data_IF_597945267842
#
_entry.id   IF_597945267842
#
_cell.length_a   1.000
_cell.length_b   1.000
_cell.length_c   1.000
_cell.angle_alpha   90.00
_cell.angle_beta   90.00
_cell.angle_gamma   90.00
#
_symmetry.space_group_name_H-M   'P 1'
#
loop_
_entity.id
_entity.type
_entity.pdbx_description
1 polymer ?
#
# COMPACT_ATOMS: atom_id res chain seq x y z
N UNK A 1 -77.83 31.86 0.46
CA UNK A 1 -77.13 30.80 0.83
C UNK A 1 -77.09 29.65 -0.31
N UNK A 2 -75.75 29.79 -0.64
CA UNK A 2 -75.29 28.22 -1.70
C UNK A 2 -74.14 27.68 -0.73
N UNK A 3 -75.21 26.20 -0.50
CA UNK A 3 -74.57 25.17 0.17
C UNK A 3 -73.11 24.52 -0.48
N UNK A 4 -71.98 24.57 -0.50
CA UNK A 4 -71.58 23.91 -1.34
C UNK A 4 -71.04 22.77 -0.26
N UNK A 5 -71.52 22.19 -0.94
CA UNK A 5 -71.23 20.54 -0.61
C UNK A 5 -69.28 20.00 -1.11
N UNK A 6 -68.98 20.22 -0.12
CA UNK A 6 -67.13 19.73 -0.47
C UNK A 6 -67.54 18.15 -0.73
N UNK A 7 -67.09 17.32 -1.82
CA UNK A 7 -66.93 16.07 -2.22
C UNK A 7 -65.77 15.52 -1.74
N UNK A 8 -66.45 14.28 -0.90
CA UNK A 8 -65.71 13.79 -0.03
C UNK A 8 -64.43 12.64 -0.80
N UNK A 9 -64.38 12.76 -1.84
CA UNK A 9 -63.88 12.00 -2.83
C UNK A 9 -62.87 12.45 -3.18
N UNK A 10 -62.81 14.04 -3.51
CA UNK A 10 -61.73 14.82 -3.89
C UNK A 10 -60.64 14.74 -2.97
N UNK A 11 -60.94 15.06 -1.84
CA UNK A 11 -60.39 15.19 -0.19
C UNK A 11 -59.11 13.86 0.02
N UNK A 12 -59.53 12.69 -0.15
CA UNK A 12 -59.10 11.24 0.04
C UNK A 12 -57.98 10.94 -1.07
N UNK A 13 -58.71 11.56 -2.63
CA UNK A 13 -57.51 11.56 -3.51
C UNK A 13 -56.62 12.19 -3.02
N UNK A 14 -56.42 13.41 -2.83
CA UNK A 14 -55.71 14.15 -2.65
C UNK A 14 -54.61 13.96 -1.09
N UNK A 15 -55.35 13.47 -0.28
CA UNK A 15 -54.51 13.05 0.69
C UNK A 15 -53.15 11.67 0.66
N UNK A 16 -54.49 10.78 -0.33
CA UNK A 16 -53.44 9.40 -0.55
C UNK A 16 -52.02 10.37 -1.80
N UNK A 17 -52.47 10.47 -2.46
CA UNK A 17 -51.59 11.37 -3.28
C UNK A 17 -50.32 12.38 -1.96
N UNK A 18 -50.55 13.11 -1.46
CA UNK A 18 -49.98 13.62 -0.53
C UNK A 18 -48.86 12.58 0.49
N UNK A 19 -49.33 11.47 0.72
CA UNK A 19 -48.80 10.46 1.58
C UNK A 19 -47.68 9.41 0.51
N UNK A 20 -48.02 9.33 -0.41
CA UNK A 20 -46.77 8.48 -1.33
C UNK A 20 -46.18 9.53 -1.60
N UNK A 21 -46.09 10.72 -1.89
CA UNK A 21 -44.88 11.29 -2.02
C UNK A 21 -44.56 11.53 -0.99
N UNK A 22 -44.73 11.94 0.51
CA UNK A 22 -43.86 12.00 1.74
C UNK A 22 -43.22 10.48 1.69
N UNK A 23 -43.89 9.66 1.31
CA UNK A 23 -42.76 8.02 1.49
C UNK A 23 -41.90 7.89 0.87
N UNK A 24 -42.08 8.47 -0.41
CA UNK A 24 -40.94 8.38 -1.85
C UNK A 24 -39.48 9.23 -1.13
N UNK A 25 -39.99 10.49 -0.56
CA UNK A 25 -39.11 11.00 0.12
C UNK A 25 -38.37 10.54 0.87
N UNK A 26 -39.02 10.27 2.21
CA UNK A 26 -38.92 9.66 3.12
C UNK A 26 -37.81 8.23 2.84
N UNK A 27 -38.05 7.68 1.82
CA UNK A 27 -37.28 6.37 1.74
C UNK A 27 -36.19 6.51 0.75
N UNK A 28 -35.86 7.70 0.00
CA UNK A 28 -34.94 8.11 -1.19
C UNK A 28 -33.61 8.93 -0.37
N UNK A 29 -34.38 9.55 0.89
CA UNK A 29 -33.66 10.89 1.78
C UNK A 29 -32.98 9.58 2.82
N UNK A 30 -33.59 8.53 3.12
CA UNK A 30 -33.12 7.25 4.13
C UNK A 30 -31.89 6.98 3.73
N UNK A 31 -32.06 6.23 2.24
CA UNK A 31 -30.54 5.96 1.49
C UNK A 31 -29.83 6.89 0.95
N UNK A 32 -29.65 7.69 1.37
CA UNK A 32 -29.21 9.37 1.29
C UNK A 32 -27.69 9.10 1.62
N UNK A 33 -27.64 8.75 3.20
CA UNK A 33 -26.47 8.86 4.24
C UNK A 33 -24.98 8.33 3.27
N UNK A 34 -25.37 7.16 2.19
CA UNK A 34 -24.33 6.74 1.66
C UNK A 34 -23.66 7.50 -0.02
N UNK A 35 -23.97 8.37 0.32
CA UNK A 35 -23.63 10.12 -1.05
C UNK A 35 -22.84 10.55 -0.21
N UNK A 36 -22.53 10.64 1.03
CA UNK A 36 -22.10 11.35 2.05
C UNK A 36 -20.96 10.69 2.76
N UNK A 37 -20.77 9.52 2.82
CA UNK A 37 -19.86 8.18 3.44
C UNK A 37 -18.64 8.28 2.12
N UNK A 38 -17.56 8.36 3.10
CA UNK A 38 -16.30 7.32 2.03
C UNK A 38 -16.52 6.02 2.16
N UNK A 39 -16.41 5.70 0.75
CA UNK A 39 -16.38 4.53 0.58
C UNK A 39 -15.15 3.82 0.75
N UNK A 40 -14.99 2.98 1.90
CA UNK A 40 -13.35 2.54 2.22
C UNK A 40 -12.78 1.80 1.13
N UNK A 41 -13.39 0.92 -0.03
CA UNK A 41 -13.21 0.06 -0.56
C UNK A 41 -12.03 1.43 -1.67
N UNK A 42 -12.05 2.59 -1.45
CA UNK A 42 -11.77 3.41 -2.42
C UNK A 42 -10.30 4.26 -1.90
N UNK A 43 -10.32 3.78 -0.23
CA UNK A 43 -9.25 4.25 0.46
C UNK A 43 -7.67 3.12 -0.34
N UNK A 44 -6.70 4.25 -0.75
CA UNK A 44 -5.39 3.47 -1.21
C UNK A 44 -4.62 3.34 0.07
N UNK A 45 -4.30 1.93 0.28
CA UNK A 45 -2.81 1.84 1.10
C UNK A 45 -2.32 0.97 0.55
N UNK A 46 -1.23 0.41 1.46
CA UNK A 46 -0.10 -0.84 0.94
C UNK A 46 -0.45 -2.02 1.55
N UNK A 47 -1.15 -2.92 0.78
CA UNK A 47 -1.92 -4.04 1.32
C UNK A 47 -1.03 -5.07 1.26
N UNK A 48 0.53 -4.74 0.94
CA UNK A 48 1.62 -5.87 1.20
C UNK A 48 2.55 -5.26 1.91
N UNK A 49 3.78 -5.69 2.28
CA UNK A 49 4.88 -5.45 3.11
C UNK A 49 5.29 -4.81 2.58
N UNK A 50 5.75 -3.95 1.86
CA UNK A 50 6.60 -2.78 1.19
C UNK A 50 5.51 -1.29 0.28
N UNK A 51 5.97 -0.70 0.56
CA UNK A 51 5.69 0.52 0.31
C UNK A 51 4.93 0.63 -1.15
N UNK A 52 3.69 1.43 -1.27
CA UNK A 52 3.55 2.05 -2.88
C UNK A 52 3.35 3.21 -2.53
N UNK A 53 4.15 4.14 -3.52
CA UNK A 53 4.25 5.37 -4.26
C UNK A 53 4.34 5.36 -5.46
N UNK A 54 4.40 7.03 -5.93
CA UNK A 54 4.57 7.91 -7.37
C UNK A 54 6.07 8.56 -7.21
N UNK A 55 6.80 8.11 -8.31
CA UNK A 55 8.07 9.51 -8.57
C UNK A 55 8.35 10.08 -9.28
N UNK A 56 8.17 10.87 -9.87
CA UNK A 56 7.77 11.66 -11.10
C UNK A 56 6.55 10.93 -11.80
N UNK A 57 7.04 10.09 -12.98
CA UNK A 57 6.02 9.03 -13.69
C UNK A 57 5.94 8.05 -13.26
N UNK A 58 6.87 7.80 -12.38
CA UNK A 58 7.08 6.07 -11.92
C UNK A 58 6.22 5.70 -11.12
N UNK A 59 5.70 4.50 -11.06
CA UNK A 59 4.19 3.79 -9.82
C UNK A 59 5.29 2.36 -9.18
N UNK A 60 5.52 3.15 -7.87
CA UNK A 60 6.70 1.87 -6.80
C UNK A 60 5.52 0.86 -6.56
N UNK A 61 5.46 -0.21 -6.53
CA UNK A 61 4.31 -1.59 -6.33
C UNK A 61 5.25 -2.13 -5.31
N UNK A 62 5.04 -2.01 -4.03
CA UNK A 62 5.61 -2.94 -2.98
C UNK A 62 6.73 -3.24 -2.65
N UNK A 63 7.61 -1.56 -2.67
CA UNK A 63 9.06 -1.88 -2.38
C UNK A 63 9.03 -2.19 -1.15
N UNK A 64 10.21 -3.42 -1.04
CA UNK A 64 10.83 -3.41 0.28
C UNK A 64 12.25 -3.75 0.07
N UNK A 65 13.55 -4.23 1.33
CA UNK A 65 14.28 -4.61 1.30
C UNK A 65 14.24 -5.86 2.08
N UNK A 66 15.14 -6.50 1.89
CA UNK A 66 15.47 -8.01 2.09
C UNK A 66 17.02 -8.02 2.74
N UNK A 67 17.03 -8.03 4.39
CA UNK A 67 18.88 -7.95 4.47
C UNK A 67 19.15 -9.17 5.86
N UNK A 68 20.07 -9.48 5.74
CA UNK A 68 20.27 -10.22 7.12
C UNK A 68 20.37 -9.62 8.55
N UNK A 69 21.19 -8.14 8.24
CA UNK A 69 21.53 -7.25 9.55
C UNK A 69 21.80 -5.75 9.01
N UNK A 70 21.89 -5.13 10.04
CA UNK A 70 22.18 -3.67 10.01
C UNK A 70 23.87 -3.53 8.76
N UNK A 71 24.10 -3.01 7.86
CA UNK A 71 25.03 -2.91 7.23
C UNK A 71 25.38 -4.18 6.04
N UNK A 72 24.99 -5.33 6.38
CA UNK A 72 25.06 -6.18 5.40
C UNK A 72 24.64 -5.57 3.50
N UNK A 73 24.37 -6.50 2.63
CA UNK A 73 23.80 -6.15 1.68
C UNK A 73 22.53 -6.57 1.96
N UNK A 74 21.37 -5.51 0.58
CA UNK A 74 19.52 -6.16 0.73
C UNK A 74 19.59 -5.90 -0.74
N UNK A 75 18.59 -6.63 -0.80
CA UNK A 75 17.81 -7.24 -1.95
C UNK A 75 16.35 -6.34 -2.04
N UNK A 76 15.76 -5.37 -2.69
CA UNK A 76 15.15 -4.80 -2.87
C UNK A 76 14.11 -5.70 -3.66
N UNK A 77 12.87 -5.46 -3.15
CA UNK A 77 11.44 -6.30 -3.99
C UNK A 77 10.84 -5.82 -4.18
N UNK A 78 9.87 -5.46 -5.15
CA UNK A 78 8.84 -5.27 -5.94
C UNK A 78 8.93 -4.51 -7.10
N UNK A 79 8.15 -3.91 -7.65
CA UNK A 79 7.44 -3.80 -9.61
C UNK A 79 7.67 -2.30 -9.44
N UNK A 80 8.23 -1.85 -10.29
CA UNK A 80 8.95 -0.38 -10.63
C UNK A 80 7.23 -0.59 -12.02
N UNK A 81 6.64 0.50 -12.32
CA UNK A 81 5.10 0.33 -13.50
C UNK A 81 5.99 1.61 -14.25
N UNK A 82 6.39 1.90 -15.49
CA UNK A 82 5.87 3.14 -16.06
C UNK A 82 5.14 3.17 -17.31
N UNK A 83 3.96 3.73 -17.07
CA UNK A 83 2.54 4.17 -17.83
C UNK A 83 2.96 5.14 -18.67
N UNK A 84 4.17 5.91 -19.18
CA UNK A 84 4.88 6.52 -19.90
C UNK A 84 4.96 6.03 -21.44
N UNK A 85 5.16 6.64 -22.23
CA UNK A 85 5.22 6.29 -23.76
C UNK A 85 6.78 6.39 -24.31
N UNK A 86 7.61 6.44 -23.02
CA UNK A 86 9.24 7.06 -23.31
C UNK A 86 9.79 5.93 -21.99
N UNK A 87 11.27 5.54 -22.07
CA UNK A 87 11.62 4.82 -21.18
C UNK A 87 12.54 5.80 -19.98
N UNK A 88 12.09 5.42 -19.16
CA UNK A 88 12.59 6.18 -17.87
C UNK A 88 13.58 6.23 -16.96
N UNK A 89 14.69 6.56 -16.56
CA UNK A 89 15.86 5.84 -15.66
C UNK A 89 15.38 6.30 -13.80
N UNK A 90 15.38 4.91 -13.32
CA UNK A 90 15.35 5.42 -11.89
C UNK A 90 16.61 5.28 -11.05
N UNK A 91 16.75 5.85 -10.23
CA UNK A 91 17.93 5.66 -9.50
C UNK A 91 17.43 5.83 -7.99
N UNK A 92 18.09 4.89 -7.02
CA UNK A 92 17.62 4.47 -5.58
C UNK A 92 19.17 4.56 -5.00
N UNK A 93 18.95 5.70 -3.88
CA UNK A 93 20.19 6.40 -3.38
C UNK A 93 19.48 5.66 -2.30
N UNK A 94 20.78 4.70 -1.35
CA UNK A 94 20.77 4.68 0.16
C UNK A 94 22.16 5.39 0.43
N UNK A 95 22.43 5.41 1.88
CA UNK A 95 23.60 5.68 2.45
C UNK A 95 24.52 5.61 1.50
N UNK A 96 25.19 4.86 1.33
CA UNK A 96 26.69 4.40 0.79
C UNK A 96 26.54 3.55 -0.11
N UNK A 97 24.99 3.24 -0.69
CA UNK A 97 24.84 2.71 -2.18
C UNK A 97 24.14 3.41 -3.37
N UNK A 98 24.14 2.46 -4.29
CA UNK A 98 23.35 3.22 -5.51
C UNK A 98 22.84 1.88 -6.32
N UNK A 99 21.34 1.89 -6.52
CA UNK A 99 20.83 1.45 -7.66
C UNK A 99 20.23 1.82 -8.35
N UNK A 100 20.63 1.79 -9.96
CA UNK A 100 20.27 2.55 -11.22
C UNK A 100 19.90 1.41 -12.17
N UNK A 101 18.28 1.71 -12.72
CA UNK A 101 17.11 0.76 -13.62
C UNK A 101 16.93 1.76 -14.79
N UNK A 102 16.82 1.31 -15.39
CA UNK A 102 16.30 1.78 -16.36
C UNK A 102 14.86 1.19 -16.78
N UNK A 103 13.52 1.74 -16.84
CA UNK A 103 12.03 0.92 -16.99
C UNK A 103 11.60 1.36 -18.33
N UNK A 104 11.53 0.46 -19.33
CA UNK A 104 11.09 0.47 -20.98
C UNK A 104 9.80 1.53 -20.56
N UNK A 105 9.46 2.11 -21.77
CA UNK A 105 8.02 2.46 -22.10
C UNK A 105 6.93 1.71 -22.00
N UNK A 106 5.78 2.25 -21.34
CA UNK A 106 4.75 1.42 -21.11
C UNK A 106 4.72 -0.35 -20.49
N UNK A 107 6.15 0.24 -19.79
CA UNK A 107 6.39 -1.44 -19.11
C UNK A 107 6.79 -1.61 -17.57
N UNK A 108 6.98 -2.56 -17.24
CA UNK A 108 7.64 -2.41 -16.07
C UNK A 108 8.74 -3.58 -15.78
N UNK A 109 9.51 -2.84 -14.34
CA UNK A 109 10.63 -3.43 -13.87
C UNK A 109 10.30 -4.52 -12.70
N UNK A 110 10.70 -5.24 -12.60
CA UNK A 110 10.77 -6.64 -11.16
C UNK A 110 11.75 -6.89 -10.81
N UNK A 111 12.14 -6.34 -9.47
CA UNK A 111 13.36 -7.03 -9.09
C UNK A 111 13.43 -8.59 -8.85
N UNK A 112 12.23 -8.96 -8.22
CA UNK A 112 12.29 -10.18 -7.94
C UNK A 112 12.38 -11.29 -9.23
N UNK A 113 12.79 -10.55 -10.74
CA UNK A 113 13.09 -11.49 -11.96
C UNK A 113 14.45 -10.79 -12.25
N UNK A 114 15.25 -10.18 -11.73
CA UNK A 114 16.57 -9.85 -12.13
C UNK A 114 17.47 -10.66 -11.56
N UNK A 115 18.34 -11.12 -12.91
CA UNK A 115 19.67 -12.11 -12.36
C UNK A 115 20.72 -11.12 -12.23
N UNK A 116 20.97 -10.06 -12.21
CA UNK A 116 22.15 -8.60 -12.36
C UNK A 116 21.60 -8.77 -10.97
N UNK A 117 22.77 -7.78 -10.37
CA UNK A 117 23.01 -7.01 -9.17
C UNK A 117 22.10 -5.97 -9.21
N UNK A 118 21.35 -5.67 -10.11
CA UNK A 118 20.77 -4.68 -10.54
C UNK A 118 19.57 -3.92 -9.39
N UNK A 119 19.27 -4.82 -8.49
CA UNK A 119 18.34 -4.65 -7.24
C UNK A 119 18.72 -4.96 -5.98
N UNK A 120 20.35 -4.89 -5.94
CA UNK A 120 21.22 -5.16 -4.58
C UNK A 120 21.60 -3.64 -3.97
N UNK A 121 21.59 -3.30 -3.02
CA UNK A 121 21.85 -2.27 -2.29
C UNK A 121 23.40 -2.85 -1.88
N UNK A 122 24.55 -2.21 -1.61
CA UNK A 122 25.68 -2.87 -1.06
C UNK A 122 25.89 -2.96 0.40
N UNK A 123 24.58 -2.10 1.29
CA UNK A 123 24.88 -2.39 2.83
C UNK A 123 23.44 -1.14 2.84
N UNK A 124 22.59 -1.99 3.63
CA UNK A 124 21.41 -1.70 4.56
C UNK A 124 21.46 -0.69 5.99
N UNK A 125 21.26 1.02 6.02
CA UNK A 125 21.88 1.49 7.39
C UNK A 125 20.82 1.08 8.49
N UNK A 126 20.00 0.18 8.07
CA UNK A 126 18.88 -0.04 9.34
C UNK A 126 18.41 -1.52 9.26
N UNK A 127 18.12 -2.02 10.97
CA UNK A 127 17.55 -3.65 10.73
C UNK A 127 16.73 -4.47 10.80
N UNK A 128 16.52 -5.54 10.23
CA UNK A 128 15.53 -5.50 9.73
C UNK A 128 14.15 -5.38 11.00
N UNK A 129 12.78 -5.10 10.43
CA UNK A 129 11.81 -4.92 11.24
C UNK A 129 11.85 -3.24 11.43
N UNK A 130 12.87 -2.51 10.95
CA UNK A 130 13.02 -1.33 10.84
C UNK A 130 12.40 -0.39 9.46
N UNK A 131 12.54 0.90 9.38
CA UNK A 131 12.28 1.50 8.12
C UNK A 131 13.71 2.06 7.71
N UNK A 132 14.45 2.13 6.60
CA UNK A 132 15.19 2.61 6.36
C UNK A 132 14.93 3.79 5.18
N UNK A 133 15.89 5.39 5.33
CA UNK A 133 15.24 6.40 4.31
C UNK A 133 15.76 5.89 3.12
N UNK A 134 15.32 5.65 1.77
CA UNK A 134 16.06 5.76 0.66
C UNK A 134 15.34 7.21 0.11
N UNK A 135 16.30 7.48 -1.23
CA UNK A 135 16.52 8.77 -2.04
C UNK A 135 15.68 7.74 -3.48
N UNK A 136 14.65 8.39 -4.11
CA UNK A 136 14.27 8.05 -5.13
C UNK A 136 14.85 9.12 -6.29
N UNK A 137 15.05 8.74 -7.30
CA UNK A 137 15.91 9.88 -8.17
C UNK A 137 15.41 9.62 -9.20
N UNK A 138 14.25 10.65 -9.93
CA UNK A 138 13.53 10.14 -11.21
C UNK A 138 14.19 11.92 -11.94
N UNK A 139 15.28 11.42 -12.93
CA UNK A 139 14.99 12.95 -13.82
C UNK A 139 16.01 14.15 -12.48
N UNK A 140 15.25 14.83 -12.48
CA UNK A 140 15.59 16.06 -11.11
C UNK A 140 14.72 15.94 -10.17
N UNK A 141 13.52 15.54 -9.65
CA UNK A 141 12.81 14.88 -8.89
C UNK A 141 13.45 13.74 -7.75
N UNK A 142 13.60 14.25 -6.76
CA UNK A 142 13.98 13.19 -5.69
C UNK A 142 12.95 13.39 -4.58
N UNK A 143 12.41 12.39 -4.36
CA UNK A 143 11.50 12.02 -3.35
C UNK A 143 12.32 10.83 -2.15
N UNK A 144 12.22 11.09 -0.84
CA UNK A 144 13.02 10.52 0.09
C UNK A 144 11.49 9.54 0.92
N UNK A 145 11.82 8.15 0.49
CA UNK A 145 10.87 7.37 0.60
C UNK A 145 11.36 6.62 2.08
N UNK A 146 10.26 6.24 3.33
CA UNK A 146 10.54 5.25 4.16
C UNK A 146 10.64 3.63 3.73
N UNK A 147 11.43 2.61 3.03
CA UNK A 147 11.01 1.94 2.88
C UNK A 147 11.08 0.42 3.71
N UNK A 148 10.43 -0.39 4.55
CA UNK A 148 10.53 -1.45 4.81
C UNK A 148 11.28 -2.28 4.94
N UNK A 149 12.51 -3.05 5.82
CA UNK A 149 13.41 -3.26 6.06
C UNK A 149 12.81 -5.44 6.46
N UNK A 150 13.45 -5.98 6.28
CA UNK A 150 12.57 -7.79 6.30
C UNK A 150 13.52 -8.20 6.22
N UNK A 151 13.45 -9.74 6.88
CA UNK A 151 14.89 -10.47 7.28
C UNK A 151 13.72 -12.00 6.41
N UNK A 152 15.26 -13.06 6.36
CA UNK A 152 14.25 -14.38 5.93
C UNK A 152 13.53 -15.19 7.26
N UNK A 153 12.85 -14.75 8.22
CA UNK A 153 12.01 -14.98 9.52
C UNK A 153 10.60 -15.63 8.90
N UNK A 154 10.33 -15.06 7.59
CA UNK A 154 9.31 -15.51 6.95
C UNK A 154 9.83 -16.50 5.79
N UNK A 155 9.01 -17.84 5.64
CA UNK A 155 9.82 -18.57 4.60
C UNK A 155 9.63 -18.36 3.28
N UNK A 156 8.86 -17.02 2.96
CA UNK A 156 8.63 -16.42 1.59
C UNK A 156 9.86 -15.13 1.09
N UNK A 157 10.75 -15.29 1.96
CA UNK A 157 11.76 -14.24 2.11
C UNK A 157 13.11 -14.51 1.80
N UNK A 158 13.16 -16.19 2.25
CA UNK A 158 14.41 -16.94 2.56
C UNK A 158 15.31 -16.72 1.05
N UNK A 159 14.92 -17.15 -0.04
CA UNK A 159 15.12 -16.72 -1.20
C UNK A 159 15.95 -15.70 -1.58
N UNK A 160 15.16 -14.39 -0.99
CA UNK A 160 16.04 -12.80 -1.16
C UNK A 160 16.88 -12.23 0.10
N UNK A 161 17.58 -13.53 0.83
CA UNK A 161 18.52 -12.85 1.68
C UNK A 161 19.45 -12.78 1.09
N UNK A 162 20.66 -12.08 0.97
CA UNK A 162 21.82 -11.85 0.62
C UNK A 162 22.51 -12.93 1.20
N UNK A 163 23.76 -13.74 0.30
CA UNK A 163 24.43 -14.71 1.50
C UNK A 163 23.40 -16.07 1.61
N UNK A 164 22.23 -15.89 1.55
CA UNK A 164 21.47 -17.09 2.08
C UNK A 164 21.15 -17.14 3.76
N UNK A 165 19.81 -17.58 4.31
CA UNK A 165 19.29 -17.85 5.55
C UNK A 165 19.81 -18.73 6.12
N UNK A 166 19.99 -17.90 7.54
CA UNK A 166 20.51 -18.89 8.50
C UNK A 166 19.68 -18.53 9.40
N UNK A 167 18.51 -19.45 9.84
CA UNK A 167 17.73 -19.27 11.07
C UNK A 167 18.31 -19.06 12.43
N UNK A 168 18.18 -18.00 13.41
CA UNK A 168 18.69 -17.55 14.16
C UNK A 168 17.98 -18.89 15.15
N UNK A 169 19.19 -19.03 16.13
CA UNK A 169 19.05 -20.36 17.21
C UNK A 169 17.78 -19.88 18.42
N UNK A 170 16.60 -21.12 18.15
CA UNK A 170 15.83 -20.63 18.92
C UNK A 170 16.02 -20.99 20.78
N UNK A 171 15.60 -19.76 20.98
CA UNK A 171 16.09 -19.66 22.81
C UNK A 171 15.05 -20.66 23.13
N UNK A 172 16.46 -21.50 24.03
CA UNK A 172 15.62 -22.47 24.67
C UNK A 172 14.90 -21.94 25.82
N UNK A 173 13.62 -21.92 25.86
CA UNK A 173 13.17 -21.88 27.33
C UNK A 173 13.86 -22.13 28.73
N UNK A 174 14.33 -20.73 29.44
CA UNK A 174 14.58 -20.75 30.26
C UNK A 174 13.94 -21.34 31.69
N UNK A 175 13.68 -22.48 31.81
CA UNK A 175 12.96 -22.89 33.17
C UNK A 175 13.12 -22.05 34.20
N UNK A 176 12.30 -21.63 34.52
CA UNK A 176 12.14 -20.61 35.47
C UNK A 176 11.74 -21.82 36.80
N UNK A 177 12.91 -22.35 37.58
CA UNK A 177 12.39 -22.44 38.82
C UNK A 177 11.93 -22.00 39.67
N UNK A 178 10.43 -22.45 39.95
CA UNK A 178 9.81 -22.26 41.26
C UNK A 178 10.53 -22.11 42.62
N UNK A 179 10.89 -21.07 43.21
CA UNK A 179 11.47 -21.03 44.59
C UNK A 179 10.07 -21.12 45.55
N UNK A 180 10.12 -22.26 46.17
CA UNK A 180 9.31 -22.50 47.06
C UNK A 180 9.59 -21.76 48.13
N UNK A 181 8.64 -20.71 49.02
CA UNK A 181 8.93 -20.31 50.24
C UNK A 181 8.05 -21.14 50.76
#
# INVERSE_FOLDING_TARGET
MKSDRINPLQHTRATRSLAAGAALVALLGATGCSVTSEQATTIQYAASDGIVDEVGPLELRNILIITSEEGEPGTILGTVFNPTDSAVQLTIEGENSTVDITVEAEGKWVFEDETTDDGVLEGVSEIPGALVDLNFVVNSETVELRVPVLDGTLAEYREYVPGGYTPEPTPTPVETGEEEE
#
